data_IF_897911751382
#
_entry.id   IF_897911751382
#
_cell.length_a   1.000
_cell.length_b   1.000
_cell.length_c   1.000
_cell.angle_alpha   90.00
_cell.angle_beta   90.00
_cell.angle_gamma   90.00
#
_symmetry.space_group_name_H-M   'P 1'
#
loop_
_entity.id
_entity.type
_entity.pdbx_description
1 polymer ?
#
# COMPACT_ATOMS: atom_id res chain seq x y z
N UNK A 1 19.20 -0.53 35.57
CA UNK A 1 19.20 -0.63 34.38
C UNK A 1 20.48 0.26 33.79
N UNK A 2 21.22 -0.31 32.88
CA UNK A 2 22.68 0.22 32.69
C UNK A 2 22.52 1.12 31.59
N UNK A 3 23.31 2.10 31.17
CA UNK A 3 23.81 2.91 30.14
C UNK A 3 23.55 2.54 29.17
N UNK A 4 23.96 1.42 28.73
CA UNK A 4 23.45 0.60 27.41
C UNK A 4 22.29 0.29 26.81
N UNK A 5 21.38 0.45 27.88
CA UNK A 5 19.79 0.16 27.43
C UNK A 5 19.72 1.94 26.64
N UNK A 6 20.35 2.85 27.42
CA UNK A 6 19.68 3.96 26.55
C UNK A 6 20.85 4.01 25.43
N UNK A 7 22.06 3.50 24.97
CA UNK A 7 22.60 3.52 23.74
C UNK A 7 21.88 2.86 22.56
N UNK A 8 21.58 1.49 22.93
CA UNK A 8 20.87 0.37 22.29
C UNK A 8 19.19 1.15 21.67
N UNK A 9 18.74 1.75 22.64
CA UNK A 9 17.59 2.46 22.05
C UNK A 9 17.51 3.79 21.26
N UNK A 10 18.71 4.15 21.46
CA UNK A 10 19.11 5.46 20.39
C UNK A 10 19.72 5.36 19.26
N UNK A 11 20.28 4.01 19.31
CA UNK A 11 20.12 3.69 17.88
C UNK A 11 19.72 2.69 16.90
N UNK A 12 18.46 2.32 17.68
CA UNK A 12 17.23 1.06 17.23
C UNK A 12 16.43 2.79 16.64
N UNK A 13 15.92 3.67 17.63
CA UNK A 13 16.00 5.13 16.61
C UNK A 13 16.65 5.10 15.86
N UNK A 14 17.71 5.71 15.61
CA UNK A 14 18.42 5.73 14.32
C UNK A 14 18.27 4.97 13.62
N UNK A 15 18.23 4.06 13.52
CA UNK A 15 18.30 2.70 12.42
C UNK A 15 16.57 2.99 12.26
N UNK A 16 16.21 3.00 12.72
CA UNK A 16 14.47 3.07 12.19
C UNK A 16 14.14 4.15 11.55
N UNK A 17 14.67 5.75 12.05
CA UNK A 17 14.30 6.38 11.02
C UNK A 17 15.48 6.50 9.77
N UNK A 18 16.49 5.98 9.66
CA UNK A 18 16.87 6.08 8.13
C UNK A 18 16.52 4.72 7.72
N UNK A 19 15.81 3.70 8.31
CA UNK A 19 15.05 2.69 7.54
C UNK A 19 13.52 3.76 7.25
N UNK A 20 12.26 4.18 7.61
CA UNK A 20 11.72 5.03 7.53
C UNK A 20 12.11 6.09 6.16
N UNK A 21 13.50 7.13 6.44
CA UNK A 21 13.75 7.77 5.45
C UNK A 21 13.56 7.10 4.25
N UNK A 22 14.89 5.99 4.05
CA UNK A 22 14.55 4.58 2.61
C UNK A 22 13.52 4.39 2.21
N UNK A 23 12.66 4.22 3.45
CA UNK A 23 11.27 3.69 2.79
C UNK A 23 11.09 4.79 2.19
N UNK A 24 10.42 6.30 2.69
CA UNK A 24 9.99 7.10 2.02
C UNK A 24 10.82 7.31 0.62
N UNK A 25 11.86 7.47 1.02
CA UNK A 25 12.85 8.00 -0.45
C UNK A 25 12.76 7.10 -1.59
N UNK A 26 12.62 5.61 -1.20
CA UNK A 26 12.84 4.38 -1.92
C UNK A 26 11.45 3.87 -2.58
N UNK A 27 10.32 4.02 -1.79
CA UNK A 27 9.15 3.06 -1.55
C UNK A 27 7.72 4.39 -2.33
N UNK A 28 8.04 5.21 -1.78
CA UNK A 28 6.59 6.35 -1.90
C UNK A 28 5.99 6.14 -3.77
N UNK A 29 7.04 6.67 -4.22
CA UNK A 29 7.09 6.60 -5.78
C UNK A 29 6.49 5.24 -6.44
N UNK A 30 6.95 3.88 -6.12
CA UNK A 30 6.29 2.84 -6.35
C UNK A 30 5.39 2.30 -5.80
N UNK A 31 5.38 2.25 -4.46
CA UNK A 31 4.35 1.88 -3.92
C UNK A 31 2.86 2.96 -3.86
N UNK A 32 2.81 3.97 -4.06
CA UNK A 32 1.76 4.89 -4.68
C UNK A 32 1.35 4.54 -6.12
N UNK A 33 2.52 4.24 -7.30
CA UNK A 33 2.05 3.58 -8.71
C UNK A 33 1.37 2.15 -8.31
N UNK A 34 1.75 1.15 -7.32
CA UNK A 34 1.06 0.05 -7.39
C UNK A 34 -0.26 0.43 -6.43
N UNK A 35 -0.31 0.85 -5.82
CA UNK A 35 -1.39 1.60 -5.59
C UNK A 35 -2.77 2.05 -6.00
N UNK A 36 -1.94 2.96 -7.00
CA UNK A 36 -3.00 3.40 -8.06
C UNK A 36 -3.45 2.69 -9.43
N UNK A 37 -2.50 1.85 -9.73
CA UNK A 37 -2.56 0.33 -10.78
C UNK A 37 -4.07 -0.57 -10.23
N UNK A 38 -3.62 -0.79 -8.56
CA UNK A 38 -4.89 -1.21 -7.98
C UNK A 38 -6.24 -0.94 -7.44
N UNK A 39 -5.78 0.18 -7.75
CA UNK A 39 -7.16 1.05 -7.15
C UNK A 39 -7.90 1.03 -8.89
N UNK A 40 -6.87 1.59 -9.61
CA UNK A 40 -7.75 1.68 -11.35
C UNK A 40 -8.77 0.33 -11.32
N UNK A 41 -7.66 -0.86 -11.15
CA UNK A 41 -7.62 -2.29 -11.27
C UNK A 41 -9.19 -2.82 -10.79
N UNK A 42 -9.10 -2.63 -9.27
CA UNK A 42 -10.55 -2.77 -8.65
C UNK A 42 -11.52 -2.19 -9.22
N UNK A 43 -11.75 -0.83 -9.44
CA UNK A 43 -12.77 0.00 -10.35
C UNK A 43 -12.98 -0.58 -11.43
N UNK A 44 -12.25 -1.07 -12.13
CA UNK A 44 -12.67 -1.77 -13.64
C UNK A 44 -13.50 -2.81 -13.61
N UNK A 45 -12.39 -3.83 -12.98
CA UNK A 45 -13.27 -5.47 -12.42
C UNK A 45 -15.03 -5.02 -11.81
N UNK A 46 -14.93 -3.64 -10.82
CA UNK A 46 -15.87 -3.36 -10.56
C UNK A 46 -17.15 -3.35 -11.62
N UNK A 47 -17.03 -2.30 -12.10
CA UNK A 47 -17.17 -1.52 -13.57
C UNK A 47 -18.14 -2.82 -14.81
N UNK A 48 -16.76 -3.76 -14.67
CA UNK A 48 -17.30 -4.72 -15.39
C UNK A 48 -17.74 -5.96 -15.14
N UNK A 49 -17.84 -6.37 -14.09
CA UNK A 49 -18.70 -6.88 -12.79
C UNK A 49 -20.15 -6.17 -13.49
N UNK A 50 -20.85 -5.15 -13.15
CA UNK A 50 -21.56 -4.45 -12.34
C UNK A 50 -22.65 -4.46 -14.17
N UNK A 51 -22.02 -4.10 -14.95
CA UNK A 51 -21.99 -4.21 -16.16
C UNK A 51 -22.77 -5.96 -17.01
N UNK A 52 -21.78 -6.80 -16.32
CA UNK A 52 -22.40 -7.76 -17.12
C UNK A 52 -23.46 -8.35 -16.02
N UNK A 53 -24.05 -7.99 -14.65
CA UNK A 53 -24.51 -8.46 -13.85
C UNK A 53 -26.12 -7.93 -14.38
N UNK A 54 -25.68 -6.75 -14.39
CA UNK A 54 -26.88 -5.89 -15.39
C UNK A 54 -27.47 -6.54 -16.45
N UNK A 55 -26.41 -6.88 -17.64
CA UNK A 55 -26.67 -7.70 -18.95
C UNK A 55 -27.46 -8.73 -18.51
N UNK A 56 -27.00 -9.41 -17.30
CA UNK A 56 -27.64 -11.03 -17.22
C UNK A 56 -29.17 -10.64 -16.78
N UNK A 57 -29.43 -9.79 -16.27
CA UNK A 57 -30.72 -9.48 -15.71
C UNK A 57 -31.72 -8.92 -16.88
N UNK A 58 -31.17 -8.31 -17.86
CA UNK A 58 -31.87 -7.52 -18.88
C UNK A 58 -31.78 -9.00 -19.76
N UNK A 59 -30.60 -10.37 -20.17
CA UNK A 59 -30.67 -10.79 -21.29
C UNK A 59 -31.48 -12.63 -20.67
N UNK A 60 -30.98 -12.49 -19.55
CA UNK A 60 -31.20 -14.05 -18.84
C UNK A 60 -32.39 -14.43 -18.25
N UNK A 61 -33.17 -13.69 -18.34
CA UNK A 61 -34.87 -14.47 -18.05
C UNK A 61 -35.35 -14.26 -19.57
#
# INVERSE_FOLDING_TARGET
>A
MSTADKADNAGDKIKGKSKEALGKAVGDERLHAEGKADQVEGDVKQAGEKAKDAAKDLFGD
#
